data_IF_729605739634
#
_entry.id   IF_729605739634
#
_cell.length_a   1.000
_cell.length_b   1.000
_cell.length_c   1.000
_cell.angle_alpha   90.00
_cell.angle_beta   90.00
_cell.angle_gamma   90.00
#
_symmetry.space_group_name_H-M   'P 1'
#
loop_
_entity.id
_entity.type
_entity.pdbx_description
1 polymer ?
#
# COMPACT_ATOMS: atom_id res chain seq x y z
N UNK A 1 2.53 9.38 9.00
CA UNK A 1 3.51 8.86 8.30
C UNK A 1 3.21 9.23 6.60
N UNK A 2 3.86 9.68 5.73
CA UNK A 2 3.73 9.97 4.16
C UNK A 2 4.54 8.93 3.55
N UNK A 3 3.70 7.33 3.50
CA UNK A 3 3.74 6.60 2.02
C UNK A 3 3.41 6.82 0.73
N UNK A 4 3.32 6.28 -0.35
CA UNK A 4 3.64 6.34 -1.92
C UNK A 4 2.84 4.76 -2.49
N UNK A 5 1.89 4.70 -2.85
CA UNK A 5 1.55 3.63 -4.29
C UNK A 5 1.35 3.85 -5.01
N UNK A 6 1.84 3.27 -5.78
CA UNK A 6 1.39 3.24 -7.54
C UNK A 6 0.50 1.45 -8.03
N UNK A 7 -0.06 1.74 -8.62
CA UNK A 7 -0.46 0.35 -9.02
C UNK A 7 -0.45 0.24 -10.73
N UNK A 8 -0.44 -0.95 -10.64
CA UNK A 8 -0.61 -1.48 -12.24
C UNK A 8 -1.64 -2.50 -12.99
N UNK A 9 -1.54 -2.92 -13.93
CA UNK A 9 -2.28 -3.81 -14.95
C UNK A 9 -1.93 -4.99 -14.68
N UNK A 10 -0.09 -5.22 -14.33
CA UNK A 10 0.04 -6.47 -13.76
C UNK A 10 -0.50 -6.73 -12.22
N UNK A 11 -2.02 -6.45 -11.65
CA UNK A 11 -2.41 -7.06 -10.62
C UNK A 11 -1.45 -6.28 -9.38
N UNK A 12 -0.47 -5.74 -9.31
CA UNK A 12 0.60 -5.19 -8.06
C UNK A 12 -0.28 -4.02 -7.90
N UNK A 13 0.35 -3.81 -6.16
CA UNK A 13 0.75 -2.41 -5.99
C UNK A 13 1.97 -2.50 -5.48
N UNK A 14 2.67 -1.27 -5.92
CA UNK A 14 4.15 -0.86 -5.24
C UNK A 14 3.68 0.15 -4.22
N UNK A 15 4.39 0.03 -2.60
CA UNK A 15 4.70 1.00 -1.68
C UNK A 15 5.92 1.66 -1.55
N UNK A 16 5.94 2.46 -1.49
CA UNK A 16 7.41 3.13 -1.12
C UNK A 16 7.09 4.34 -0.35
N UNK A 17 8.10 4.43 0.01
CA UNK A 17 8.73 5.44 1.09
C UNK A 17 9.47 6.46 0.72
N UNK A 18 9.14 7.71 0.69
CA UNK A 18 9.61 8.86 0.15
C UNK A 18 10.64 9.45 1.37
N UNK A 19 10.48 9.25 2.68
CA UNK A 19 10.93 9.58 3.65
C UNK A 19 12.80 8.62 3.20
N UNK A 20 12.74 7.56 3.00
CA UNK A 20 13.80 6.57 2.75
C UNK A 20 14.22 6.48 0.96
N UNK A 21 14.34 7.79 0.47
CA UNK A 21 14.95 8.33 -1.36
C UNK A 21 14.01 7.13 -2.42
N UNK A 22 12.39 7.08 -1.99
CA UNK A 22 11.51 6.07 -2.43
C UNK A 22 12.24 4.94 -2.05
N UNK A 23 12.32 4.14 -1.74
CA UNK A 23 12.71 2.87 -1.39
C UNK A 23 11.86 2.31 -1.59
N UNK A 24 11.85 0.85 -2.15
CA UNK A 24 10.70 0.10 -2.07
C UNK A 24 10.71 -0.87 -0.59
N UNK A 25 9.19 -0.50 -0.25
CA UNK A 25 9.02 -0.76 1.47
C UNK A 25 8.35 -2.24 0.86
N UNK A 26 7.04 -2.49 0.01
CA UNK A 26 6.44 -3.62 -0.02
C UNK A 26 6.12 -3.63 -1.56
N UNK A 27 5.51 -4.87 -2.10
CA UNK A 27 4.94 -5.58 -3.31
C UNK A 27 4.08 -6.01 -3.20
N UNK A 28 2.91 -5.65 -3.41
CA UNK A 28 1.54 -6.43 -2.74
C UNK A 28 0.63 -7.48 -4.44
N UNK A 29 -0.12 -8.28 -4.13
CA UNK A 29 -0.36 -8.83 -5.15
C UNK A 29 -1.82 -9.99 -4.94
N UNK A 30 -2.32 -9.18 -4.09
CA UNK A 30 -3.69 -9.62 -3.80
C UNK A 30 -5.30 -9.60 -4.68
N UNK A 31 -4.66 -8.45 -5.45
CA UNK A 31 -5.94 -8.94 -6.42
C UNK A 31 -5.75 -9.75 -7.89
N UNK A 32 -6.85 -10.55 -8.33
CA UNK A 32 -6.85 -11.49 -8.96
C UNK A 32 -6.78 -10.97 -10.68
N UNK A 33 -6.92 -9.50 -11.12
CA UNK A 33 -6.85 -8.55 -11.63
C UNK A 33 -6.03 -7.43 -11.83
N UNK A 34 -6.36 -6.25 -13.00
CA UNK A 34 -5.83 -4.84 -12.66
C UNK A 34 -6.25 -4.41 -11.84
N UNK A 35 -5.56 -3.51 -10.96
CA UNK A 35 -5.58 -2.61 -9.91
C UNK A 35 -5.88 -1.24 -10.66
N UNK A 36 -7.01 -0.94 -10.67
CA UNK A 36 -7.63 0.14 -10.97
C UNK A 36 -7.36 1.84 -10.20
N UNK A 37 -7.50 1.23 -8.94
CA UNK A 37 -7.16 2.86 -7.61
C UNK A 37 -6.88 1.98 -6.70
N UNK A 38 -5.81 2.78 -5.79
CA UNK A 38 -5.30 2.33 -4.03
C UNK A 38 -5.41 3.83 -3.59
N UNK A 39 -5.59 3.79 -2.31
CA UNK A 39 -5.42 4.63 -1.23
C UNK A 39 -4.75 4.28 -0.10
N UNK A 40 -4.09 4.92 0.62
CA UNK A 40 -3.48 4.48 1.97
C UNK A 40 -4.25 5.75 2.76
N UNK A 41 -4.33 5.62 3.53
CA UNK A 41 -5.65 5.77 4.58
C UNK A 41 -4.54 5.71 6.15
N UNK A 42 -4.24 6.89 6.83
CA UNK A 42 -3.60 6.17 8.46
C UNK A 42 -5.14 7.06 8.91
N UNK A 43 -5.31 5.92 10.05
CA UNK A 43 -6.37 5.99 11.39
C UNK A 43 -5.49 6.91 12.54
N UNK A 44 -6.11 7.77 13.03
CA UNK A 44 -5.37 7.85 14.17
C UNK A 44 -5.91 7.26 15.62
N UNK A 45 -6.79 6.61 15.93
CA UNK A 45 -7.90 5.92 16.91
C UNK A 45 -6.85 4.50 17.17
N UNK A 46 -6.40 3.85 15.93
CA UNK A 46 -5.39 2.58 16.02
C UNK A 46 -4.33 2.64 15.60
N UNK A 47 -3.50 4.28 15.15
CA UNK A 47 -2.34 4.31 14.60
C UNK A 47 -2.08 3.13 13.74
N UNK A 48 -3.05 2.63 12.75
CA UNK A 48 -2.61 1.77 11.33
C UNK A 48 -2.51 2.46 10.52
N UNK A 49 -1.95 2.19 9.23
CA UNK A 49 -1.71 2.60 7.90
C UNK A 49 -2.32 1.57 7.70
N UNK A 50 -3.71 2.00 6.60
CA UNK A 50 -4.38 1.38 5.95
C UNK A 50 -4.45 1.18 3.90
N UNK A 51 -4.51 0.52 3.65
CA UNK A 51 -4.79 0.63 2.07
C UNK A 51 -5.40 -0.03 1.65
N UNK A 52 -6.20 0.94 0.96
CA UNK A 52 -7.75 0.42 0.01
C UNK A 52 -7.70 0.63 -1.31
N UNK A 53 -8.00 -0.65 -1.92
CA UNK A 53 -7.62 -0.79 -3.14
C UNK A 53 -8.84 -1.30 -4.04
N UNK A 54 -8.72 -1.37 -5.27
CA UNK A 54 -10.12 -2.11 -6.03
C UNK A 54 -10.00 -2.06 -7.28
N UNK A 55 -10.16 -3.27 -8.52
CA UNK A 55 -9.84 -3.82 -9.13
C UNK A 55 -10.78 -4.60 -10.47
N UNK A 56 -10.17 -4.75 -11.45
CA UNK A 56 -11.14 -5.58 -12.13
C UNK A 56 -11.83 -6.55 -11.88
N UNK A 57 -11.69 -7.55 -10.63
CA UNK A 57 -12.13 -8.94 -9.95
C UNK A 57 -12.95 -8.31 -8.87
N UNK A 58 -13.99 -7.11 -9.28
CA UNK A 58 -15.18 -6.47 -8.45
C UNK A 58 -14.59 -6.54 -7.11
N UNK A 59 -13.25 -6.64 -6.31
CA UNK A 59 -13.15 -6.70 -4.73
C UNK A 59 -12.59 -5.17 -4.42
N UNK A 60 -13.20 -5.12 -3.24
CA UNK A 60 -12.97 -3.56 -2.78
C UNK A 60 -12.07 -4.54 -1.36
N UNK A 61 -10.53 -4.27 -1.17
CA UNK A 61 -9.76 -4.70 -0.43
C UNK A 61 -9.10 -3.64 0.57
N UNK A 62 -9.03 -4.32 1.81
CA UNK A 62 -8.76 -3.46 2.96
C UNK A 62 -7.61 -4.11 3.82
N UNK A 63 -6.12 -3.42 3.38
CA UNK A 63 -5.25 -3.84 3.79
C UNK A 63 -4.16 -3.41 5.14
N UNK A 64 -3.71 -3.91 6.09
CA UNK A 64 -3.64 -3.22 6.52
C UNK A 64 -1.82 -2.85 6.65
N UNK A 65 -0.73 -1.85 6.46
CA UNK A 65 0.42 -2.37 5.92
C UNK A 65 1.62 -2.06 7.47
N UNK A 66 1.82 -3.28 7.53
CA UNK A 66 3.13 -3.49 8.34
C UNK A 66 4.49 -3.28 8.02
N UNK A 67 4.68 -1.57 8.08
CA UNK A 67 5.74 -1.06 7.93
C UNK A 67 6.71 -0.95 9.30
N UNK A 68 7.38 -1.91 8.90
CA UNK A 68 8.66 -1.88 10.15
C UNK A 68 9.50 -1.09 9.59
N UNK A 69 9.53 -0.06 10.73
CA UNK A 69 10.62 0.96 10.82
C UNK A 69 12.15 0.81 11.10
N UNK A 70 12.83 0.61 10.12
CA UNK A 70 14.12 0.22 10.85
C UNK A 70 14.70 2.00 11.19
N UNK A 71 14.12 1.53 12.94
CA UNK A 71 14.96 2.73 13.66
C UNK A 71 16.33 1.97 14.06
N UNK A 72 17.24 2.23 12.77
CA UNK A 72 19.16 2.37 12.88
C UNK A 72 19.28 2.96 14.22
N UNK A 73 19.40 2.78 15.33
CA UNK A 73 20.18 3.48 16.46
C UNK A 73 21.13 4.31 16.50
#
# INVERSE_FOLDING_TARGET
MTLLCSTSRDHLIHVFDPAQDYQLVQTLADHSGPVYSAHIVETEEEHEIRLISCGLDKSLLFRILEVTLFKIC
#
